data_IF_580250646512
#
_entry.id   IF_580250646512
#
_cell.length_a   1.000
_cell.length_b   1.000
_cell.length_c   1.000
_cell.angle_alpha   90.00
_cell.angle_beta   90.00
_cell.angle_gamma   90.00
#
_symmetry.space_group_name_H-M   'P 1'
#
loop_
_entity.id
_entity.type
_entity.pdbx_description
1 polymer ?
#
# COMPACT_ATOMS: atom_id res chain seq x y z
N UNK A 1 -8.30 4.52 14.77
CA UNK A 1 -6.93 4.49 13.87
C UNK A 1 -7.50 5.52 12.68
N UNK A 2 -6.21 6.47 12.93
CA UNK A 2 -6.13 7.59 11.30
C UNK A 2 -5.21 7.08 10.23
N UNK A 3 -6.13 7.33 8.87
CA UNK A 3 -5.45 7.13 7.85
C UNK A 3 -4.68 7.88 7.21
N UNK A 4 -3.78 8.06 6.62
CA UNK A 4 -3.77 9.50 5.91
C UNK A 4 -2.59 9.02 4.29
N UNK A 5 -3.19 9.54 3.86
CA UNK A 5 -2.42 9.08 2.08
C UNK A 5 -2.20 10.48 1.54
N UNK A 6 -0.98 10.46 1.10
CA UNK A 6 -0.52 11.37 0.33
C UNK A 6 -0.18 11.21 -1.13
N UNK A 7 -1.63 11.71 -2.12
CA UNK A 7 -1.65 11.78 -3.47
C UNK A 7 -1.08 12.98 -4.25
N UNK A 8 -0.58 12.84 -5.58
CA UNK A 8 0.24 13.60 -6.57
C UNK A 8 -0.06 12.93 -7.79
N UNK A 9 -0.30 13.83 -8.65
CA UNK A 9 -0.59 12.85 -10.25
C UNK A 9 0.90 13.52 -11.03
N UNK A 10 1.73 14.74 -10.26
CA UNK A 10 3.01 14.86 -10.74
C UNK A 10 4.25 13.74 -9.67
N UNK A 11 4.82 13.29 -10.64
CA UNK A 11 5.77 12.68 -10.38
C UNK A 11 7.45 13.92 -9.52
N UNK A 12 8.11 13.04 -8.79
CA UNK A 12 9.03 14.06 -8.37
C UNK A 12 8.42 15.19 -7.48
N UNK A 13 8.02 15.61 -6.94
CA UNK A 13 7.36 16.75 -6.20
C UNK A 13 7.81 16.35 -4.30
N UNK A 14 8.28 15.03 -4.23
CA UNK A 14 9.03 14.84 -2.67
C UNK A 14 7.91 14.28 -2.01
N UNK A 15 7.00 13.25 -2.51
CA UNK A 15 5.47 12.51 -1.77
C UNK A 15 6.33 11.75 -0.95
N UNK A 16 7.00 10.91 -1.14
CA UNK A 16 7.76 10.10 -0.68
C UNK A 16 8.18 10.21 0.60
N UNK A 17 9.23 11.16 0.07
CA UNK A 17 9.97 11.87 0.69
C UNK A 17 9.67 12.30 2.36
N UNK A 18 8.60 12.84 1.88
CA UNK A 18 7.30 13.52 3.16
C UNK A 18 6.42 12.59 3.95
N UNK A 19 6.41 11.38 3.16
CA UNK A 19 5.46 10.25 3.91
C UNK A 19 7.02 10.13 5.12
N UNK A 20 8.05 9.34 4.27
CA UNK A 20 8.99 8.76 5.21
C UNK A 20 9.19 9.45 6.71
N UNK A 21 9.38 10.67 6.06
CA UNK A 21 10.02 12.03 7.71
C UNK A 21 8.48 11.98 8.32
N UNK A 22 7.03 12.10 7.86
CA UNK A 22 6.27 11.82 8.47
C UNK A 22 6.08 11.08 9.12
N UNK A 23 6.36 9.60 9.35
CA UNK A 23 6.31 8.68 9.66
C UNK A 23 6.97 8.46 10.80
N UNK A 24 8.65 9.00 10.59
CA UNK A 24 9.77 8.93 11.85
C UNK A 24 8.97 10.19 12.56
N UNK A 25 8.20 11.14 12.30
CA UNK A 25 8.08 12.44 12.99
C UNK A 25 7.27 11.42 14.15
N UNK A 26 5.41 11.37 13.53
CA UNK A 26 4.97 10.41 14.31
C UNK A 26 5.52 9.73 15.12
N UNK A 27 6.05 8.46 15.05
CA UNK A 27 6.87 7.69 15.56
C UNK A 27 7.55 8.29 17.07
N UNK A 28 8.33 9.63 16.34
CA UNK A 28 8.79 10.35 17.56
C UNK A 28 8.23 10.63 19.04
N UNK A 29 6.52 11.12 18.71
CA UNK A 29 6.02 11.47 19.19
C UNK A 29 5.08 10.47 20.20
N UNK A 30 5.54 9.54 20.03
CA UNK A 30 5.18 7.83 21.06
C UNK A 30 3.85 7.64 19.89
N UNK A 31 3.48 7.49 18.94
CA UNK A 31 2.73 7.03 18.14
C UNK A 31 3.07 5.49 17.50
N UNK A 32 1.49 4.69 17.24
CA UNK A 32 2.27 3.53 16.45
C UNK A 32 2.06 3.92 15.08
N UNK A 33 2.99 3.44 14.34
CA UNK A 33 3.08 3.93 12.61
C UNK A 33 3.43 2.73 11.60
N UNK A 34 2.00 2.24 10.82
CA UNK A 34 2.49 1.73 9.62
C UNK A 34 2.36 2.51 8.73
N UNK A 35 3.51 2.64 8.01
CA UNK A 35 3.92 3.15 6.45
C UNK A 35 3.50 2.13 5.88
N UNK A 36 3.02 2.33 4.67
CA UNK A 36 2.49 1.65 3.35
C UNK A 36 3.14 2.24 2.36
N UNK A 37 3.66 1.29 1.13
CA UNK A 37 3.85 1.41 0.18
C UNK A 37 3.04 0.92 -1.02
N UNK A 38 2.46 1.68 -1.64
CA UNK A 38 1.45 1.03 -2.46
C UNK A 38 2.02 1.54 -4.34
N UNK A 39 3.14 2.14 -4.37
CA UNK A 39 3.66 2.98 -5.91
C UNK A 39 4.82 1.77 -5.76
N UNK A 40 4.11 1.11 -7.08
CA UNK A 40 5.26 0.00 -8.01
C UNK A 40 6.48 0.09 -7.51
N UNK A 41 7.15 1.40 -7.74
CA UNK A 41 8.02 1.68 -7.94
C UNK A 41 8.92 1.80 -6.64
N UNK A 42 8.05 1.17 -5.71
CA UNK A 42 9.03 1.05 -4.24
C UNK A 42 10.05 1.90 -3.85
N UNK A 43 9.36 3.33 -4.07
CA UNK A 43 10.79 4.16 -3.15
C UNK A 43 10.36 4.64 -2.02
N UNK A 44 9.01 4.26 -1.63
CA UNK A 44 9.56 4.57 0.13
C UNK A 44 10.04 3.30 0.41
N UNK A 45 9.68 2.02 0.25
CA UNK A 45 10.38 0.68 0.60
C UNK A 45 12.00 0.81 0.59
N UNK A 46 12.75 1.61 -0.74
CA UNK A 46 14.03 1.62 -0.64
C UNK A 46 14.63 2.62 0.09
N UNK A 47 13.36 3.72 1.10
CA UNK A 47 14.24 5.09 2.08
C UNK A 47 14.33 4.18 2.95
N UNK A 48 13.04 3.21 3.24
CA UNK A 48 13.12 2.21 4.95
C UNK A 48 14.15 1.30 4.90
N UNK A 49 14.76 0.64 3.96
CA UNK A 49 15.38 -0.12 4.06
C UNK A 49 16.84 -0.31 3.12
N UNK A 50 18.16 -1.01 3.85
CA UNK A 50 18.94 -1.39 3.27
C UNK A 50 18.74 -2.05 2.20
N UNK A 51 20.41 -1.88 0.94
CA UNK A 51 20.12 -2.26 -0.28
C UNK A 51 20.41 -4.37 -0.35
N UNK A 52 20.87 -4.79 0.89
CA UNK A 52 21.15 -6.25 1.32
C UNK A 52 19.42 -6.58 1.75
N UNK A 53 18.60 -5.82 2.43
CA UNK A 53 16.88 -6.11 3.42
C UNK A 53 15.95 -6.27 1.98
N UNK A 54 16.37 -5.06 0.84
CA UNK A 54 15.72 -5.17 -0.58
C UNK A 54 15.88 -6.63 -1.20
N UNK A 55 17.18 -7.23 -1.57
CA UNK A 55 17.30 -8.40 -2.27
C UNK A 55 17.25 -9.10 -1.67
N UNK A 56 17.11 -9.55 -0.10
CA UNK A 56 16.10 -10.62 0.46
C UNK A 56 14.91 -10.73 -0.01
N UNK A 57 14.63 -9.43 0.63
CA UNK A 57 12.47 -9.34 0.08
C UNK A 57 12.40 -9.28 -1.26
N UNK A 58 13.01 -9.05 -2.10
CA UNK A 58 12.46 -9.35 -3.50
C UNK A 58 13.14 -10.67 -3.90
N UNK A 59 13.59 -11.55 -3.31
CA UNK A 59 14.14 -13.02 -3.81
C UNK A 59 15.26 -12.96 -5.24
N UNK A 60 16.25 -11.73 -4.57
CA UNK A 60 17.43 -11.45 -5.90
C UNK A 60 18.42 -12.27 -5.61
N UNK A 61 18.88 -13.47 -6.16
CA UNK A 61 19.85 -14.04 -6.30
C UNK A 61 21.34 -13.48 -6.09
N UNK A 62 21.65 -13.90 -4.75
CA UNK A 62 23.09 -13.38 -3.94
C UNK A 62 23.27 -12.09 -4.39
N UNK A 63 24.00 -12.04 -2.82
CA UNK A 63 24.62 -10.17 -2.85
C UNK A 63 26.38 -10.74 -2.68
N UNK A 64 26.81 -9.86 -4.16
CA UNK A 64 28.18 -10.92 -3.95
C UNK A 64 29.36 -10.13 -3.30
N UNK A 65 28.90 -9.65 -1.80
CA UNK A 65 30.07 -8.93 -1.54
C UNK A 65 29.24 -8.36 0.19
N UNK A 66 29.96 -9.53 1.45
CA UNK A 66 29.95 -9.31 2.49
C UNK A 66 30.31 -7.53 2.99
N UNK A 67 29.50 -6.99 3.36
CA UNK A 67 30.49 -5.79 3.89
C UNK A 67 29.08 -6.01 5.61
N UNK A 68 30.18 -5.33 6.23
CA UNK A 68 30.70 -5.74 7.74
C UNK A 68 29.10 -4.78 8.48
N UNK A 69 28.30 -5.53 8.90
CA UNK A 69 27.68 -5.01 10.36
C UNK A 69 27.29 -3.93 10.96
N UNK A 70 26.13 -3.14 9.75
CA UNK A 70 25.78 -1.90 10.61
C UNK A 70 24.04 -1.95 10.43
N UNK A 71 23.34 -2.04 11.81
CA UNK A 71 22.38 -1.45 12.17
C UNK A 71 20.98 -1.97 11.35
N UNK A 72 20.37 -3.31 11.45
CA UNK A 72 19.58 -3.68 12.43
C UNK A 72 19.51 -5.44 12.13
N UNK A 73 19.40 -5.79 13.27
CA UNK A 73 19.28 -7.75 13.19
C UNK A 73 17.64 -8.15 13.58
N UNK A 74 17.37 -7.84 12.46
CA UNK A 74 16.02 -8.44 12.36
C UNK A 74 15.01 -8.93 10.77
N UNK A 75 16.08 -8.88 9.82
CA UNK A 75 15.22 -9.53 8.44
C UNK A 75 15.26 -11.44 9.17
N UNK A 76 15.32 -11.77 10.20
CA UNK A 76 15.13 -12.65 10.59
C UNK A 76 13.64 -13.73 9.25
N UNK A 77 14.03 -14.70 8.22
CA UNK A 77 13.43 -15.77 8.18
C UNK A 77 12.19 -16.06 8.08
N UNK A 78 11.27 -14.92 7.90
CA UNK A 78 9.69 -14.65 8.20
C UNK A 78 8.90 -14.21 8.00
N UNK A 79 9.37 -13.21 7.24
CA UNK A 79 8.75 -12.01 6.64
C UNK A 79 8.45 -12.49 5.26
N UNK A 80 6.75 -13.03 6.01
CA UNK A 80 5.96 -13.37 4.70
C UNK A 80 5.17 -12.11 4.19
N UNK A 81 5.76 -11.35 2.96
CA UNK A 81 5.67 -10.68 1.78
C UNK A 81 5.37 -9.30 1.48
N UNK A 82 5.39 -8.93 0.13
CA UNK A 82 5.30 -7.67 0.06
C UNK A 82 3.72 -7.05 0.09
N UNK A 83 3.15 -6.09 -0.68
CA UNK A 83 1.64 -5.61 -0.78
C UNK A 83 1.21 -6.43 -1.98
N UNK A 84 1.84 -6.81 -3.23
CA UNK A 84 1.87 -7.67 -4.19
C UNK A 84 1.34 -9.16 -3.56
N UNK A 85 2.14 -9.37 -2.35
CA UNK A 85 1.68 -10.99 -2.15
C UNK A 85 0.23 -10.72 -1.34
N UNK A 86 0.44 -9.86 -0.79
CA UNK A 86 -1.63 -9.64 -0.37
C UNK A 86 -2.47 -9.31 -0.85
N UNK A 87 -2.39 -8.80 -2.09
CA UNK A 87 -3.42 -8.65 -2.99
C UNK A 87 -3.27 -9.89 -4.58
N UNK A 88 -2.20 -10.84 -4.33
CA UNK A 88 -2.43 -12.34 -5.28
C UNK A 88 -3.74 -13.02 -5.60
N UNK A 89 -4.40 -13.57 -4.42
CA UNK A 89 -4.97 -14.27 -4.58
C UNK A 89 -6.57 -13.53 -5.05
N UNK A 90 -6.73 -11.64 -5.14
CA UNK A 90 -7.94 -11.23 -5.42
C UNK A 90 -7.17 -11.09 -7.07
N UNK A 91 -5.75 -11.10 -7.91
CA UNK A 91 -5.53 -10.73 -8.82
C UNK A 91 -5.78 -12.62 -9.32
N UNK A 92 -5.45 -13.68 -8.76
CA UNK A 92 -5.86 -14.67 -9.49
C UNK A 92 -7.35 -14.64 -9.22
N UNK A 93 -8.45 -14.45 -8.67
CA UNK A 93 -9.42 -14.43 -8.39
C UNK A 93 -9.87 -15.69 -7.46
N UNK A 94 -8.74 -15.91 -6.95
CA UNK A 94 -8.37 -17.25 -5.79
C UNK A 94 -8.99 -17.00 -3.96
N UNK A 95 -9.12 -15.68 -4.39
CA UNK A 95 -9.50 -15.20 -2.57
C UNK A 95 -9.36 -13.88 -2.56
N UNK A 96 -9.40 -13.23 -1.51
CA UNK A 96 -9.59 -11.93 -0.76
C UNK A 96 -7.95 -11.59 -0.22
N UNK A 97 -8.19 -9.90 0.14
CA UNK A 97 -6.57 -9.78 0.41
C UNK A 97 -6.10 -10.82 1.37
N UNK A 98 -4.41 -10.96 1.25
CA UNK A 98 -3.88 -12.24 2.69
C UNK A 98 -3.34 -11.16 3.50
N UNK A 99 -3.52 -11.71 4.51
CA UNK A 99 -2.57 -10.77 5.86
C UNK A 99 -1.13 -11.03 5.68
N UNK A 100 -0.52 -10.30 5.46
CA UNK A 100 1.03 -10.26 5.04
C UNK A 100 1.73 -9.87 6.95
N UNK A 101 3.11 -9.83 7.56
CA UNK A 101 3.41 -9.66 8.20
C UNK A 101 4.17 -8.23 7.91
N UNK A 102 3.94 -6.86 8.49
CA UNK A 102 4.47 -5.80 8.04
C UNK A 102 6.31 -6.14 8.67
N UNK A 103 7.00 -4.94 8.05
CA UNK A 103 8.31 -5.31 8.81
C UNK A 103 8.68 -4.05 9.75
N UNK A 104 9.24 -4.74 10.95
CA UNK A 104 9.38 -3.80 12.00
C UNK A 104 10.78 -2.80 11.67
N UNK A 105 10.91 -1.96 11.56
CA UNK A 105 11.62 -0.94 11.50
C UNK A 105 12.56 -0.21 12.49
N UNK A 106 11.64 0.34 13.50
CA UNK A 106 11.95 0.40 14.87
C UNK A 106 10.60 0.22 15.82
N UNK A 107 11.46 0.50 17.08
CA UNK A 107 10.20 0.66 18.49
C UNK A 107 8.85 1.71 17.91
N UNK A 108 7.78 0.87 17.63
CA UNK A 108 6.44 1.99 16.97
C UNK A 108 6.61 1.97 15.91
N UNK A 109 7.65 1.89 14.89
CA UNK A 109 7.36 2.17 13.08
C UNK A 109 7.42 0.50 12.75
N UNK A 110 6.01 0.31 11.34
CA UNK A 110 5.94 -0.22 10.78
C UNK A 110 6.06 -0.26 9.50
N UNK A 111 6.67 -1.41 8.39
CA UNK A 111 6.42 -0.88 7.02
C UNK A 111 6.17 -2.00 6.33
N UNK A 112 5.08 -1.99 5.52
CA UNK A 112 4.47 -2.67 4.64
C UNK A 112 4.77 -2.59 3.35
N UNK A 113 5.64 -3.04 2.91
CA UNK A 113 7.08 -3.18 1.58
C UNK A 113 5.99 -3.36 0.04
N UNK A 114 6.56 -2.44 -0.34
CA UNK A 114 6.14 -2.43 -1.76
C UNK A 114 6.94 -3.53 -2.85
N UNK A 115 6.38 -3.55 -4.08
CA UNK A 115 6.82 -4.21 -4.81
C UNK A 115 6.77 -3.81 -6.64
N UNK A 116 7.75 -4.25 -7.28
CA UNK A 116 7.55 -3.61 -8.95
C UNK A 116 6.11 -4.67 -9.40
N UNK A 117 5.84 -5.98 -8.69
CA UNK A 117 4.84 -6.75 -9.09
C UNK A 117 3.13 -5.98 -8.95
N UNK A 118 3.41 -5.09 -8.39
CA UNK A 118 1.98 -3.84 -8.29
C UNK A 118 1.95 -3.58 -9.29
N UNK A 119 2.76 -3.58 -10.22
CA UNK A 119 2.62 -3.13 -11.67
C UNK A 119 1.44 -3.77 -12.56
N UNK A 120 1.59 -4.82 -12.49
CA UNK A 120 0.43 -5.88 -12.53
C UNK A 120 -0.86 -5.97 -12.48
N UNK A 121 -0.70 -5.37 -10.80
CA UNK A 121 -1.87 -5.06 -10.51
C UNK A 121 -2.79 -3.85 -10.84
N UNK A 122 -2.31 -2.72 -10.37
CA UNK A 122 -2.74 -1.65 -11.51
C UNK A 122 -3.33 -1.70 -12.82
N UNK A 123 -2.31 -2.78 -14.06
CA UNK A 123 -3.08 -2.67 -14.89
C UNK A 123 -4.44 -3.53 -15.02
N UNK A 124 -4.39 -4.89 -13.77
CA UNK A 124 -5.60 -5.37 -14.18
C UNK A 124 -6.42 -4.69 -13.55
N UNK A 125 -6.58 -3.93 -11.97
CA UNK A 125 -7.31 -3.07 -11.46
C UNK A 125 -7.93 -2.17 -12.72
N UNK A 126 -7.54 -1.81 -13.49
CA UNK A 126 -7.76 -0.41 -14.27
C UNK A 126 -8.51 -1.37 -15.51
N UNK A 127 -8.69 -2.70 -16.23
CA UNK A 127 -9.44 -3.38 -17.14
C UNK A 127 -10.67 -3.70 -16.50
N UNK A 128 -10.65 -3.86 -15.35
CA UNK A 128 -11.50 -4.80 -14.17
C UNK A 128 -12.37 -3.18 -14.19
N UNK A 129 -12.10 -2.17 -13.57
CA UNK A 129 -12.92 -1.13 -13.30
C UNK A 129 -13.77 -0.67 -13.97
N UNK A 130 -13.18 -0.83 -15.52
CA UNK A 130 -14.28 -0.54 -16.83
C UNK A 130 -15.24 -1.70 -17.06
N UNK A 131 -14.94 -2.83 -16.31
CA UNK A 131 -16.03 -4.18 -16.78
C UNK A 131 -16.80 -4.14 -15.75
N UNK A 132 -16.65 -4.00 -14.44
CA UNK A 132 -17.40 -3.18 -13.49
C UNK A 132 -18.69 -2.46 -13.66
N UNK A 133 -18.12 -1.33 -14.18
CA UNK A 133 -19.22 -0.07 -14.63
C UNK A 133 -20.13 -0.83 -16.10
N UNK A 134 -20.11 -2.17 -16.27
CA UNK A 134 -21.11 -2.84 -17.27
C UNK A 134 -21.55 -3.68 -16.91
N UNK A 135 -21.41 -4.07 -15.28
CA UNK A 135 -23.10 -4.94 -14.54
C UNK A 135 -22.33 -6.24 -14.45
N UNK A 136 -21.22 -6.48 -14.49
CA UNK A 136 -20.39 -8.26 -14.47
C UNK A 136 -20.11 -8.13 -13.15
N UNK A 137 -21.29 -9.11 -12.38
CA UNK A 137 -20.97 -9.56 -11.23
C UNK A 137 -19.86 -10.46 -10.42
N UNK A 138 -19.12 -11.17 -11.56
CA UNK A 138 -17.94 -11.89 -10.88
C UNK A 138 -16.69 -10.55 -10.73
N UNK A 139 -16.47 -9.90 -11.26
CA UNK A 139 -15.42 -8.93 -10.52
C UNK A 139 -16.15 -7.26 -9.81
N UNK A 140 -16.94 -7.93 -8.62
CA UNK A 140 -17.71 -7.23 -7.60
C UNK A 140 -16.63 -6.84 -6.71
N UNK A 141 -16.07 -7.94 -5.92
CA UNK A 141 -15.53 -8.07 -5.09
C UNK A 141 -14.36 -7.38 -5.22
N UNK A 142 -13.69 -6.67 -6.19
CA UNK A 142 -12.68 -5.29 -6.61
C UNK A 142 -13.01 -4.30 -5.31
N UNK A 143 -14.04 -3.66 -5.23
CA UNK A 143 -14.97 -2.93 -4.81
C UNK A 143 -13.90 -2.86 -3.70
N UNK A 144 -13.12 -1.54 -3.39
CA UNK A 144 -13.27 -0.84 -1.59
C UNK A 144 -14.52 -0.76 -1.12
N UNK A 145 -14.94 -1.07 0.24
CA UNK A 145 -15.73 -0.85 0.82
C UNK A 145 -16.50 0.49 1.35
N UNK A 146 -15.99 1.50 0.14
CA UNK A 146 -16.35 3.31 1.00
C UNK A 146 -16.81 3.92 -0.83
N UNK A 147 -18.17 3.55 -1.29
CA UNK A 147 -19.01 4.27 -1.98
C UNK A 147 -19.85 3.63 -1.80
N UNK A 148 -20.76 3.66 -0.11
CA UNK A 148 -22.00 4.37 0.05
C UNK A 148 -22.77 5.67 -0.72
N UNK A 149 -22.93 5.62 -1.50
CA UNK A 149 -23.52 7.77 -1.99
C UNK A 149 -24.72 7.52 -1.00
N UNK A 150 -24.47 7.97 0.02
CA UNK A 150 -25.30 8.93 0.94
C UNK A 150 -26.76 9.60 -0.25
N UNK A 151 -27.89 9.16 0.25
CA UNK A 151 -29.31 9.61 -0.12
C UNK A 151 -29.31 10.89 -0.52
N UNK A 152 -29.69 10.97 -1.76
CA UNK A 152 -30.38 12.32 -2.29
C UNK A 152 -31.46 12.64 -1.33
N UNK A 153 -31.51 13.64 -0.73
CA UNK A 153 -33.17 14.14 -0.78
C UNK A 153 -33.91 14.91 -1.54
N UNK A 154 -34.96 14.41 -1.87
CA UNK A 154 -35.87 14.66 -2.49
C UNK A 154 -36.37 16.51 -2.74
N UNK A 155 -36.15 17.23 -3.43
CA UNK A 155 -36.14 18.36 -3.20
C UNK A 155 -37.26 19.02 -4.39
N UNK A 156 -38.40 17.73 -3.89
CA UNK A 156 -39.55 18.69 -5.08
C UNK A 156 -40.97 18.73 -3.98
N UNK A 157 -40.50 20.13 -3.96
CA UNK A 157 -41.73 20.83 -3.30
C UNK A 157 -42.02 22.37 -3.50
N UNK A 158 -42.60 23.24 -3.90
CA UNK A 158 -43.25 24.22 -4.68
C UNK A 158 -43.57 25.01 -2.93
N UNK A 159 -42.15 25.89 -2.98
CA UNK A 159 -42.93 27.11 -1.83
C UNK A 159 -44.18 27.47 -2.59
N UNK A 160 -45.28 27.70 -1.84
CA UNK A 160 -46.30 28.88 -2.26
C UNK A 160 -46.27 29.93 -1.23
N UNK A 161 -46.48 31.08 -1.79
CA UNK A 161 -46.37 32.06 -1.11
C UNK A 161 -47.76 32.71 -1.31
N UNK A 162 -48.16 33.14 0.49
CA UNK A 162 -48.86 33.71 0.77
C UNK A 162 -48.46 34.26 2.33
#
# INVERSE_FOLDING_TARGET
MTSIALFNNKGGVGKTTLVYHLAHMYQRQGARVLAVDLDPQSNLTSMFLGEDDLAQLWHEEEPTFQYQQGLIPAIRAENDGTVAQAVKPIIEGTGDVELIRPVEITERLWLLPGDLELSRFEDDLSQSWGLTFKGDPRRCGLQPPFIESSSRPDVTSPLTLS
#
